data_IF_741052956189
#
_entry.id   IF_741052956189
#
_cell.length_a   1.000
_cell.length_b   1.000
_cell.length_c   1.000
_cell.angle_alpha   90.00
_cell.angle_beta   90.00
_cell.angle_gamma   90.00
#
_symmetry.space_group_name_H-M   'P 1'
#
loop_
_entity.id
_entity.type
_entity.pdbx_description
1 polymer ?
#
# COMPACT_ATOMS: atom_id res chain seq x y z
N UNK A 1 30.53 22.77 10.72
CA UNK A 1 30.91 24.23 10.61
C UNK A 1 31.26 24.91 9.11
N UNK A 2 31.08 26.22 9.01
CA UNK A 2 31.79 26.32 7.69
C UNK A 2 33.61 27.20 7.35
N UNK A 3 34.29 27.15 7.31
CA UNK A 3 35.38 27.82 7.65
C UNK A 3 35.54 28.95 6.03
N UNK A 4 35.64 30.38 6.80
CA UNK A 4 35.68 31.38 5.62
C UNK A 4 36.94 32.02 5.85
N UNK A 5 37.81 31.29 4.63
CA UNK A 5 38.96 31.75 4.75
C UNK A 5 40.06 31.43 3.38
N UNK A 6 41.37 32.58 3.06
CA UNK A 6 41.87 31.86 2.19
C UNK A 6 42.91 30.68 2.17
N UNK A 7 42.83 29.97 3.58
CA UNK A 7 43.48 28.80 3.49
C UNK A 7 42.56 27.71 4.96
N UNK A 8 42.93 26.46 4.75
CA UNK A 8 42.04 25.48 5.62
C UNK A 8 42.65 25.57 7.14
N UNK A 9 43.96 26.00 7.87
CA UNK A 9 44.54 25.73 8.73
C UNK A 9 43.68 25.58 9.89
N UNK A 10 42.20 26.10 10.39
CA UNK A 10 41.55 25.53 11.00
C UNK A 10 41.26 24.28 11.16
N UNK A 11 41.12 23.68 10.17
CA UNK A 11 40.35 22.54 10.22
C UNK A 11 40.77 21.28 10.52
N UNK A 12 41.92 21.51 10.55
CA UNK A 12 42.94 19.99 11.62
C UNK A 12 42.38 20.21 13.28
N UNK A 13 42.19 21.74 13.98
CA UNK A 13 41.88 22.05 14.93
C UNK A 13 40.35 21.67 14.84
N UNK A 14 39.49 22.26 14.11
CA UNK A 14 38.22 22.07 14.42
C UNK A 14 37.56 20.37 14.67
N UNK A 15 38.63 20.03 13.60
CA UNK A 15 37.85 18.18 13.67
C UNK A 15 38.50 17.58 15.05
N UNK A 16 39.64 17.70 15.49
CA UNK A 16 39.80 17.63 17.18
C UNK A 16 39.00 17.47 17.99
N UNK A 17 38.19 18.86 18.23
CA UNK A 17 37.19 19.90 19.33
C UNK A 17 35.54 19.63 19.10
N UNK A 18 35.59 19.81 17.65
CA UNK A 18 33.91 19.50 17.45
C UNK A 18 33.41 17.78 17.60
N UNK A 19 32.04 17.54 17.79
CA UNK A 19 31.88 16.46 17.94
C UNK A 19 32.13 15.86 16.68
N UNK A 20 31.79 14.51 16.33
CA UNK A 20 32.26 13.77 14.94
C UNK A 20 30.39 13.78 14.62
N UNK A 21 29.67 14.30 15.09
CA UNK A 21 27.69 14.74 14.15
C UNK A 21 28.37 16.02 13.32
N UNK A 22 29.17 16.73 14.20
CA UNK A 22 29.28 18.38 12.80
C UNK A 22 30.42 17.88 11.90
N UNK A 23 29.91 17.91 10.70
CA UNK A 23 30.18 18.68 9.33
C UNK A 23 31.33 19.28 9.48
N UNK A 24 32.04 19.46 9.45
CA UNK A 24 33.44 20.50 9.06
C UNK A 24 33.52 21.30 7.43
N UNK A 25 33.69 22.36 6.71
CA UNK A 25 34.03 22.65 5.64
C UNK A 25 34.42 23.49 5.07
N UNK A 26 35.98 23.06 4.68
CA UNK A 26 36.60 24.81 4.59
C UNK A 26 35.69 25.24 3.00
N UNK A 27 36.11 26.60 2.55
CA UNK A 27 35.55 27.01 1.26
C UNK A 27 36.59 27.14 0.24
N UNK A 28 37.79 27.30 1.11
CA UNK A 28 38.98 27.27 0.01
C UNK A 28 40.06 26.52 0.38
N UNK A 29 40.99 26.08 -0.73
CA UNK A 29 42.07 24.78 -0.26
C UNK A 29 43.23 25.84 -1.29
N UNK A 30 44.72 26.09 -0.59
CA UNK A 30 45.43 26.39 -1.29
C UNK A 30 46.75 25.39 -2.31
N UNK A 31 45.75 25.01 -3.27
CA UNK A 31 46.95 24.28 -3.99
C UNK A 31 47.44 25.05 -5.31
N UNK A 32 48.59 24.49 -5.84
CA UNK A 32 49.22 24.81 -6.74
C UNK A 32 48.66 25.26 -8.00
N UNK A 33 47.81 24.55 -7.89
CA UNK A 33 46.49 24.77 -9.34
C UNK A 33 45.84 25.49 -8.81
N UNK A 34 45.28 26.75 -9.35
CA UNK A 34 44.38 27.64 -8.83
C UNK A 34 42.81 26.89 -9.23
N UNK A 35 42.63 25.94 -8.38
CA UNK A 35 40.84 25.32 -8.85
C UNK A 35 39.55 25.82 -8.50
N UNK A 36 39.08 26.50 -8.89
CA UNK A 36 37.81 26.88 -9.00
C UNK A 36 36.13 25.50 -8.10
N UNK A 37 37.01 24.59 -8.92
CA UNK A 37 36.32 22.80 -8.52
C UNK A 37 36.18 22.88 -6.95
N UNK A 38 36.93 23.70 -6.44
CA UNK A 38 37.25 23.45 -4.39
C UNK A 38 36.27 23.70 -3.91
N UNK A 39 35.93 25.08 -4.67
CA UNK A 39 34.57 26.33 -3.90
C UNK A 39 33.07 25.56 -4.36
N UNK A 40 33.23 25.11 -5.34
CA UNK A 40 31.87 23.96 -6.02
C UNK A 40 31.90 22.86 -5.08
N UNK A 41 32.50 21.84 -4.75
CA UNK A 41 32.83 20.93 -4.31
C UNK A 41 32.47 21.25 -2.74
N UNK A 42 32.94 22.47 -2.33
CA UNK A 42 32.35 22.51 -0.59
C UNK A 42 31.32 22.99 -0.54
N UNK A 43 30.34 23.59 -1.90
CA UNK A 43 28.81 23.97 -1.40
C UNK A 43 27.93 22.77 -1.67
N UNK A 44 28.85 21.72 -2.23
CA UNK A 44 28.24 20.13 -2.58
C UNK A 44 28.00 19.54 -1.21
N UNK A 45 29.38 19.63 -0.28
CA UNK A 45 29.41 19.05 0.78
C UNK A 45 28.08 19.86 1.57
N UNK A 46 27.97 21.32 1.74
CA UNK A 46 27.36 21.60 2.22
C UNK A 46 25.85 21.02 2.17
N UNK A 47 25.58 20.87 1.05
CA UNK A 47 23.83 20.57 0.37
C UNK A 47 23.68 19.08 0.75
N UNK A 48 24.74 18.22 1.12
CA UNK A 48 25.00 17.13 1.42
C UNK A 48 24.77 16.98 2.92
N UNK A 49 25.24 17.67 3.56
CA UNK A 49 25.10 18.19 5.39
C UNK A 49 23.56 18.88 5.32
N UNK A 50 22.77 18.83 4.65
CA UNK A 50 21.24 19.48 4.52
C UNK A 50 20.99 20.65 4.39
N UNK A 51 22.40 21.51 4.23
CA UNK A 51 21.83 22.83 3.89
C UNK A 51 21.39 23.17 2.32
N UNK A 52 20.83 24.45 2.14
CA UNK A 52 20.03 24.76 0.88
C UNK A 52 20.83 25.84 0.32
N UNK A 53 22.39 25.76 -0.32
CA UNK A 53 22.90 26.73 -0.73
C UNK A 53 22.18 27.36 -1.88
N UNK A 54 21.76 28.60 -2.47
CA UNK A 54 21.23 28.80 -3.73
C UNK A 54 22.39 29.13 -5.10
N UNK A 55 23.01 28.10 -5.67
CA UNK A 55 24.31 27.89 -6.64
C UNK A 55 23.75 29.12 -7.48
N UNK A 56 22.52 29.20 -8.18
CA UNK A 56 21.61 29.66 -9.39
C UNK A 56 22.51 31.56 -9.02
N UNK A 57 22.58 32.01 -7.88
CA UNK A 57 22.92 33.20 -7.47
C UNK A 57 24.78 33.82 -7.93
N UNK A 58 25.41 32.36 -8.29
CA UNK A 58 27.13 32.34 -8.78
C UNK A 58 26.83 32.97 -9.96
N UNK A 59 25.50 32.64 -10.90
CA UNK A 59 25.57 33.00 -12.24
C UNK A 59 25.00 33.83 -12.79
N UNK A 60 25.17 34.00 -13.66
CA UNK A 60 24.24 35.49 -14.58
C UNK A 60 22.45 34.23 -14.61
N UNK A 61 21.32 35.63 -14.62
CA UNK A 61 20.05 35.28 -14.58
C UNK A 61 19.87 34.28 -15.76
N UNK A 62 18.97 32.87 -15.37
CA UNK A 62 18.77 32.07 -16.65
C UNK A 62 17.50 33.11 -17.40
N UNK A 63 17.28 33.23 -18.53
CA UNK A 63 15.69 34.08 -19.96
C UNK A 63 15.11 32.32 -19.43
N UNK A 64 14.19 32.91 -19.24
CA UNK A 64 13.06 31.80 -19.68
C UNK A 64 11.65 32.32 -20.81
N UNK A 65 11.66 31.49 -21.51
CA UNK A 65 11.50 29.91 -21.39
C UNK A 65 12.57 29.31 -21.54
N UNK A 66 13.11 27.82 -21.22
CA UNK A 66 14.12 27.42 -21.33
C UNK A 66 13.87 26.92 -22.98
N UNK A 67 15.11 26.29 -24.12
CA UNK A 67 15.44 26.36 -25.14
C UNK A 67 14.71 25.03 -25.60
N UNK A 68 14.53 24.50 -26.91
CA UNK A 68 13.68 23.70 -27.48
C UNK A 68 14.62 22.54 -27.18
N UNK A 69 14.40 21.10 -26.96
CA UNK A 69 15.34 20.00 -26.50
C UNK A 69 16.26 20.05 -25.46
N UNK A 70 15.65 21.39 -24.98
CA UNK A 70 16.31 21.12 -23.16
C UNK A 70 15.69 19.32 -22.62
N UNK A 71 16.66 18.72 -22.00
CA UNK A 71 15.73 17.29 -21.36
C UNK A 71 14.55 17.54 -20.60
N UNK A 72 14.54 16.16 -20.20
CA UNK A 72 13.11 16.55 -19.65
C UNK A 72 13.85 15.93 -18.34
N UNK A 73 13.14 16.88 -16.97
CA UNK A 73 13.61 16.24 -15.45
C UNK A 73 12.82 14.81 -14.76
N UNK A 74 11.56 14.65 -15.29
CA UNK A 74 10.54 13.69 -14.56
C UNK A 74 11.38 12.21 -15.29
N UNK A 75 11.93 11.63 -16.28
CA UNK A 75 12.42 10.50 -15.66
C UNK A 75 13.38 10.47 -15.42
N UNK A 76 14.00 11.51 -14.74
CA UNK A 76 15.31 11.15 -13.46
C UNK A 76 14.90 11.41 -12.47
N UNK A 77 13.97 11.44 -12.11
CA UNK A 77 13.55 11.11 -10.72
C UNK A 77 12.67 9.77 -9.99
N UNK A 78 13.34 9.08 -9.23
CA UNK A 78 13.09 7.51 -8.82
C UNK A 78 12.09 7.95 -7.45
N UNK A 79 11.43 6.63 -7.36
CA UNK A 79 10.98 6.59 -5.86
C UNK A 79 11.44 5.84 -5.56
N UNK A 80 11.15 5.40 -4.32
CA UNK A 80 11.51 3.55 -3.93
C UNK A 80 9.98 3.12 -3.78
N UNK A 81 10.31 2.27 -4.73
CA UNK A 81 8.57 1.44 -5.04
C UNK A 81 8.64 0.18 -4.49
N UNK A 82 9.31 -0.30 -3.17
CA UNK A 82 9.59 -1.89 -2.65
C UNK A 82 8.69 -1.60 -2.44
N UNK A 83 7.66 -1.02 -1.94
CA UNK A 83 6.02 -1.18 -1.07
C UNK A 83 4.79 -1.51 -2.22
N UNK A 84 4.42 -2.50 -2.53
CA UNK A 84 2.89 -2.76 -3.10
C UNK A 84 1.88 -2.06 -2.50
N UNK A 85 0.90 -1.14 -3.19
CA UNK A 85 -0.47 -0.52 -2.40
C UNK A 85 -1.43 -1.70 -3.01
N UNK A 86 -2.50 -1.80 -2.45
CA UNK A 86 -3.53 -2.44 -2.81
C UNK A 86 -4.35 -2.16 -4.18
N UNK A 87 -4.43 -2.55 -5.29
CA UNK A 87 -4.61 -2.11 -6.30
C UNK A 87 -6.33 -3.27 -6.38
N UNK A 88 -7.60 -2.62 -6.64
CA UNK A 88 -8.75 -3.30 -7.11
C UNK A 88 -9.03 -3.87 -8.36
N UNK A 89 -8.25 -5.13 -8.14
CA UNK A 89 -8.13 -5.72 -9.80
C UNK A 89 -9.82 -6.64 -10.16
N UNK A 90 -10.44 -6.27 -10.71
CA UNK A 90 -11.88 -6.84 -11.38
C UNK A 90 -11.53 -8.01 -11.74
N UNK A 91 -11.60 -8.79 -10.87
CA UNK A 91 -11.54 -10.38 -11.20
C UNK A 91 -13.05 -10.66 -11.85
N UNK A 92 -13.01 -10.78 -13.09
CA UNK A 92 -14.53 -11.28 -13.87
C UNK A 92 -14.71 -13.02 -12.92
N UNK A 93 -16.20 -12.60 -12.29
CA UNK A 93 -16.81 -13.42 -11.32
C UNK A 93 -16.39 -15.01 -12.04
N UNK A 94 -15.98 -16.21 -11.76
CA UNK A 94 -15.82 -17.15 -12.30
C UNK A 94 -17.50 -17.61 -11.98
N UNK A 95 -17.75 -17.81 -13.00
CA UNK A 95 -19.42 -17.97 -13.68
C UNK A 95 -19.62 -19.81 -12.60
N UNK A 96 -20.15 -20.16 -11.82
CA UNK A 96 -20.09 -21.02 -11.31
C UNK A 96 -21.21 -21.46 -12.66
N UNK A 97 -20.92 -22.42 -12.99
CA UNK A 97 -21.99 -23.44 -13.34
C UNK A 97 -22.60 -24.70 -12.53
N UNK A 98 -21.85 -24.84 -11.45
CA UNK A 98 -22.00 -25.91 -10.71
C UNK A 98 -23.34 -25.90 -9.53
N UNK A 99 -23.54 -26.90 -9.66
CA UNK A 99 -25.37 -26.71 -8.61
C UNK A 99 -24.87 -27.16 -7.28
N UNK A 100 -23.44 -27.10 -6.43
CA UNK A 100 -22.72 -27.44 -5.46
C UNK A 100 -22.08 -26.17 -5.58
N UNK A 101 -21.96 -25.32 -4.50
CA UNK A 101 -20.66 -24.71 -4.17
C UNK A 101 -19.98 -25.17 -2.54
N UNK A 102 -19.20 -25.10 -2.18
CA UNK A 102 -18.95 -25.29 -0.91
C UNK A 102 -17.21 -23.58 -0.36
N UNK A 103 -18.55 -23.31 0.30
CA UNK A 103 -17.90 -21.99 1.29
C UNK A 103 -17.13 -22.48 2.30
N UNK A 104 -16.19 -21.95 2.85
CA UNK A 104 -15.23 -22.02 3.67
C UNK A 104 -15.44 -20.83 4.49
N UNK A 105 -15.51 -20.75 5.99
CA UNK A 105 -15.73 -19.53 7.06
C UNK A 105 -14.42 -19.94 8.01
N UNK A 106 -13.54 -18.98 8.13
CA UNK A 106 -12.93 -19.29 9.20
C UNK A 106 -13.05 -17.75 10.14
N UNK A 107 -13.58 -17.19 11.58
CA UNK A 107 -13.07 -16.57 11.80
C UNK A 107 -11.95 -15.67 12.16
N UNK A 108 -10.96 -16.17 11.99
CA UNK A 108 -9.42 -16.15 11.57
C UNK A 108 -9.54 -15.07 10.42
N UNK A 109 -10.13 -14.50 9.59
CA UNK A 109 -10.01 -14.23 8.46
C UNK A 109 -10.56 -12.78 8.82
N UNK A 110 -10.51 -11.66 8.15
CA UNK A 110 -10.77 -10.21 8.32
C UNK A 110 -12.14 -10.17 7.74
N UNK A 111 -12.32 -10.79 6.60
CA UNK A 111 -13.88 -11.14 6.08
C UNK A 111 -14.77 -11.68 7.21
N UNK A 112 -14.93 -12.40 7.98
CA UNK A 112 -15.76 -13.33 8.66
C UNK A 112 -15.49 -13.06 10.10
N UNK A 113 -14.43 -12.07 10.85
CA UNK A 113 -14.15 -11.55 11.59
C UNK A 113 -15.47 -11.46 12.73
N UNK A 114 -16.34 -10.30 11.75
CA UNK A 114 -17.84 -10.15 12.40
C UNK A 114 -18.60 -11.16 12.87
N UNK A 115 -18.67 -12.35 12.51
CA UNK A 115 -19.24 -13.53 12.98
C UNK A 115 -19.12 -14.11 14.26
N UNK A 116 -17.81 -13.69 14.82
CA UNK A 116 -17.81 -13.53 16.30
C UNK A 116 -18.87 -12.75 17.35
N UNK A 117 -19.49 -11.46 16.85
CA UNK A 117 -20.26 -11.15 17.34
C UNK A 117 -21.81 -11.85 17.60
N UNK A 118 -22.00 -13.24 16.79
CA UNK A 118 -23.55 -13.72 17.24
C UNK A 118 -23.33 -14.95 18.16
N UNK A 119 -23.25 -14.57 19.42
CA UNK A 119 -23.46 -15.39 20.30
C UNK A 119 -24.98 -15.70 21.05
N UNK A 120 -25.21 -17.06 21.19
CA UNK A 120 -26.50 -17.36 21.93
C UNK A 120 -25.71 -18.91 22.51
N UNK A 121 -26.46 -18.65 23.54
CA UNK A 121 -26.11 -19.12 25.20
C UNK A 121 -24.33 -19.56 25.32
N UNK A 122 -23.92 -18.06 25.12
CA UNK A 122 -22.07 -18.64 25.29
C UNK A 122 -21.30 -19.00 24.55
N UNK A 123 -22.13 -19.59 23.58
CA UNK A 123 -21.48 -20.18 22.12
C UNK A 123 -21.37 -19.43 21.11
N UNK A 124 -20.46 -19.02 20.42
CA UNK A 124 -20.69 -18.24 18.63
C UNK A 124 -21.19 -19.83 17.67
N UNK A 125 -22.47 -18.66 17.06
CA UNK A 125 -22.99 -19.83 16.27
C UNK A 125 -23.03 -19.07 15.22
N UNK A 126 -22.77 -19.90 13.92
CA UNK A 126 -23.34 -19.45 12.75
C UNK A 126 -24.36 -18.69 12.54
N UNK A 127 -24.85 -17.79 11.93
CA UNK A 127 -26.17 -17.25 11.92
C UNK A 127 -27.08 -17.80 11.47
N UNK A 128 -28.41 -18.09 11.41
CA UNK A 128 -29.63 -18.59 10.59
C UNK A 128 -29.69 -18.12 9.54
N UNK A 129 -29.80 -16.30 9.30
CA UNK A 129 -29.63 -16.04 7.95
C UNK A 129 -28.49 -15.69 7.49
N UNK A 130 -27.06 -16.06 7.59
CA UNK A 130 -26.41 -16.26 7.05
C UNK A 130 -26.56 -17.48 6.26
N UNK A 131 -27.12 -18.82 6.54
CA UNK A 131 -27.15 -19.50 4.99
C UNK A 131 -28.25 -19.24 4.43
N UNK A 132 -29.29 -18.57 4.88
CA UNK A 132 -30.12 -17.96 3.63
C UNK A 132 -29.56 -17.19 2.35
N UNK A 133 -28.36 -16.41 2.96
CA UNK A 133 -27.60 -15.10 2.56
C UNK A 133 -26.90 -16.11 1.56
N UNK A 134 -26.06 -17.25 2.01
CA UNK A 134 -24.67 -17.83 0.79
C UNK A 134 -25.80 -18.36 -0.32
N UNK A 135 -27.31 -19.03 0.25
CA UNK A 135 -28.12 -19.71 -0.74
C UNK A 135 -29.03 -18.78 -2.36
N UNK A 136 -28.59 -17.57 -1.53
CA UNK A 136 -29.22 -16.31 -2.15
C UNK A 136 -28.02 -15.86 -3.08
N UNK A 137 -27.19 -15.60 -2.40
CA UNK A 137 -25.65 -15.62 -3.55
C UNK A 137 -25.34 -16.74 -4.59
N UNK A 138 -25.60 -17.85 -4.16
CA UNK A 138 -25.51 -18.71 -5.16
C UNK A 138 -26.04 -18.61 -6.00
N UNK A 139 -28.06 -18.74 -6.20
CA UNK A 139 -28.49 -18.38 -6.92
C UNK A 139 -28.34 -17.17 -7.86
N UNK A 140 -28.00 -16.34 -7.30
CA UNK A 140 -27.71 -14.41 -8.00
C UNK A 140 -26.86 -15.31 -9.38
N UNK A 141 -25.62 -15.31 -8.65
CA UNK A 141 -24.30 -16.39 -9.14
C UNK A 141 -24.46 -17.50 -10.33
N UNK A 142 -25.43 -18.24 -10.26
CA UNK A 142 -25.91 -19.07 -11.41
C UNK A 142 -27.07 -18.07 -11.92
N UNK A 143 -27.31 -16.84 -12.09
CA UNK A 143 -27.67 -16.53 -13.03
C UNK A 143 -26.95 -15.12 -13.49
N UNK A 144 -25.92 -15.52 -13.21
CA UNK A 144 -24.86 -14.20 -13.76
C UNK A 144 -25.10 -12.95 -12.96
N UNK A 145 -25.65 -12.82 -11.81
CA UNK A 145 -26.41 -11.18 -11.20
C UNK A 145 -25.30 -11.32 -9.53
N UNK A 146 -25.65 -9.99 -9.50
CA UNK A 146 -24.98 -9.84 -8.17
C UNK A 146 -26.48 -9.82 -7.20
N UNK A 147 -26.34 -10.26 -5.81
CA UNK A 147 -27.52 -10.75 -5.00
C UNK A 147 -28.20 -9.25 -4.89
N UNK A 148 -27.41 -8.53 -4.97
CA UNK A 148 -28.45 -6.95 -4.62
C UNK A 148 -29.49 -7.05 -6.18
N UNK A 149 -29.44 -7.17 -6.98
CA UNK A 149 -30.14 -7.20 -8.11
C UNK A 149 -30.76 -8.58 -8.54
N UNK A 150 -30.76 -9.60 -7.68
CA UNK A 150 -31.78 -10.57 -7.36
C UNK A 150 -32.91 -10.79 -6.17
N UNK A 151 -33.77 -10.56 -6.82
CA UNK A 151 -34.88 -10.74 -5.61
C UNK A 151 -35.01 -12.32 -5.08
N UNK A 152 -35.22 -11.99 -4.20
CA UNK A 152 -35.48 -13.74 -3.86
C UNK A 152 -36.35 -14.05 -2.50
N UNK A 153 -37.23 -14.91 -2.95
CA UNK A 153 -38.46 -15.57 -2.27
C UNK A 153 -37.78 -16.96 -1.27
N UNK A 154 -38.21 -16.96 0.19
CA UNK A 154 -38.05 -18.23 0.66
C UNK A 154 -39.01 -18.84 1.12
N UNK A 155 -39.37 -20.14 1.18
CA UNK A 155 -41.02 -20.44 1.46
C UNK A 155 -40.28 -22.03 2.14
N UNK A 156 -41.38 -22.17 3.14
CA UNK A 156 -40.78 -23.60 4.06
C UNK A 156 -39.77 -23.89 4.38
N UNK A 157 -38.84 -22.50 5.14
CA UNK A 157 -37.18 -22.95 5.41
C UNK A 157 -37.36 -23.45 6.62
N UNK A 158 -36.14 -24.68 6.65
CA UNK A 158 -36.11 -25.17 7.96
C UNK A 158 -34.74 -25.29 8.28
N UNK A 159 -34.57 -24.60 9.27
CA UNK A 159 -33.39 -24.87 10.16
C UNK A 159 -33.04 -25.76 10.94
N UNK A 160 -32.36 -26.97 10.51
CA UNK A 160 -32.31 -28.40 11.58
C UNK A 160 -31.12 -28.00 12.36
N UNK A 161 -29.87 -27.53 12.20
CA UNK A 161 -28.68 -27.60 13.62
C UNK A 161 -28.17 -26.17 13.51
N UNK A 162 -27.64 -26.21 14.43
CA UNK A 162 -27.04 -24.59 14.17
C UNK A 162 -25.40 -25.12 14.49
N UNK A 163 -24.67 -24.21 12.94
CA UNK A 163 -23.28 -24.49 13.53
C UNK A 163 -22.91 -23.90 14.47
N UNK A 164 -21.71 -24.25 15.29
CA UNK A 164 -20.77 -23.47 16.17
C UNK A 164 -19.73 -23.39 15.56
N UNK A 165 -19.31 -22.08 15.67
CA UNK A 165 -18.23 -21.43 15.62
C UNK A 165 -16.77 -21.73 16.46
N UNK A 166 -15.98 -21.55 16.17
CA UNK A 166 -14.38 -21.80 16.72
C UNK A 166 -13.78 -20.89 16.25
N UNK A 167 -12.71 -19.95 16.93
CA UNK A 167 -11.48 -19.65 16.75
C UNK A 167 -10.63 -19.98 16.08
N UNK A 168 -10.36 -21.65 16.42
CA UNK A 168 -9.53 -22.44 16.23
C UNK A 168 -9.84 -23.29 14.88
N UNK A 169 -11.18 -23.32 14.08
CA UNK A 169 -11.57 -24.06 13.35
C UNK A 169 -12.02 -23.30 12.26
N UNK A 170 -11.75 -23.67 10.87
CA UNK A 170 -12.61 -23.06 9.96
C UNK A 170 -13.48 -24.49 9.53
N UNK A 171 -14.92 -23.88 9.14
CA UNK A 171 -16.05 -24.89 8.57
C UNK A 171 -16.34 -24.81 7.56
N UNK A 172 -17.08 -25.43 6.77
CA UNK A 172 -17.07 -26.10 5.09
C UNK A 172 -18.82 -25.92 5.11
N UNK A 173 -19.11 -24.93 4.35
CA UNK A 173 -20.19 -25.35 4.22
C UNK A 173 -20.96 -25.85 2.82
N UNK A 174 -21.39 -26.74 2.61
CA UNK A 174 -21.83 -27.04 1.40
C UNK A 174 -23.53 -26.78 0.90
N UNK A 175 -23.32 -25.85 0.18
CA UNK A 175 -24.78 -25.18 -0.38
C UNK A 175 -25.10 -26.14 -1.90
N UNK A 176 -26.06 -26.33 -1.82
CA UNK A 176 -26.91 -27.22 -3.33
C UNK A 176 -27.89 -26.60 -3.66
N UNK A 177 -28.53 -26.72 -4.93
CA UNK A 177 -29.38 -26.56 -5.65
C UNK A 177 -30.07 -27.23 -6.59
N UNK A 178 -31.57 -27.90 -6.46
CA UNK A 178 -32.00 -28.44 -7.33
C UNK A 178 -33.00 -28.11 -7.69
N UNK A 179 -32.79 -27.73 -9.45
CA UNK A 179 -34.18 -27.72 -9.78
C UNK A 179 -35.38 -28.30 -9.87
N UNK A 180 -36.86 -28.16 -9.27
CA UNK A 180 -37.82 -28.95 -9.56
C UNK A 180 -38.38 -29.34 -10.37
N UNK A 181 -38.58 -30.07 -11.10
CA UNK A 181 -39.49 -30.81 -12.10
C UNK A 181 -40.70 -30.07 -11.99
N UNK A 182 -40.90 -29.04 -12.55
CA UNK A 182 -42.76 -28.66 -12.82
C UNK A 182 -43.14 -29.27 -14.23
N UNK A 183 -43.83 -30.53 -13.12
CA UNK A 183 -44.58 -30.97 -14.58
C UNK A 183 -45.69 -30.02 -14.71
N UNK A 184 -45.43 -29.43 -16.03
CA UNK A 184 -46.76 -28.67 -16.50
C UNK A 184 -48.01 -29.30 -16.96
#
# INVERSE_FOLDING_TARGET
TIEISPQNILQHILNNYLYSTVTNVALYERTEDHNNEIFLESIGKLYNAGLQPQIANLYSTVEFPVSRGTPMISPLIRWDHLEDLFVMRVRQKEIIDNKEIVVSISTIDEEFAYLTGHVVNEKNVFPAMGYLFYIWEMIASLKNQEYINTPIVFEDVNFIRATVLSQQNEIELTLSIQEGNIIT
#
